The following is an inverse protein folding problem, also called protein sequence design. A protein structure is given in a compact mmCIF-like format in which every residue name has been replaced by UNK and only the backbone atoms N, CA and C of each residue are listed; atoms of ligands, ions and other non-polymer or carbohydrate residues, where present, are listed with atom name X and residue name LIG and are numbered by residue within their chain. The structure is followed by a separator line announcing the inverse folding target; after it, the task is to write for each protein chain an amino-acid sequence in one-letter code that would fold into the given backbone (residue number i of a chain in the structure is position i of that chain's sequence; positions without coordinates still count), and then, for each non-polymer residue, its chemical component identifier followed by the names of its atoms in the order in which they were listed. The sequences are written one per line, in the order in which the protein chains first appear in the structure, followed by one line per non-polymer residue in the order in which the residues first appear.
data_IF_510011873203
#
_entry.id   IF_510011873203
#
_cell.length_a   1.000
_cell.length_b   1.000
_cell.length_c   1.000
_cell.angle_alpha   90.00
_cell.angle_beta   90.00
_cell.angle_gamma   90.00
#
_symmetry.space_group_name_H-M   'P 1'
#
loop_
_entity.id
_entity.type
_entity.pdbx_description
1 polymer ?
#
# COMPACT_ATOMS: atom_id res chain seq x y z
N UNK A 1 -2.12 45.12 -16.21
CA UNK A 1 -0.11 44.90 -16.47
C UNK A 1 0.21 43.36 -15.47
N UNK A 2 -0.33 42.20 -16.11
CA UNK A 2 0.23 40.76 -15.87
C UNK A 2 1.59 40.90 -15.54
N UNK A 3 2.37 40.49 -14.54
CA UNK A 3 3.85 40.41 -14.25
C UNK A 3 4.16 39.68 -15.15
N UNK A 4 5.33 40.36 -16.49
CA UNK A 4 6.11 39.71 -16.70
C UNK A 4 7.12 38.66 -16.29
N UNK A 5 6.83 37.62 -16.30
CA UNK A 5 7.85 35.98 -15.89
C UNK A 5 7.33 34.82 -15.81
N UNK A 6 6.23 34.79 -15.77
CA UNK A 6 5.45 32.92 -15.30
C UNK A 6 6.06 32.64 -16.72
N UNK A 7 7.16 32.14 -16.63
CA UNK A 7 7.57 30.81 -17.90
C UNK A 7 6.61 29.75 -17.14
N UNK A 8 5.27 29.45 -17.90
CA UNK A 8 4.40 28.54 -17.72
C UNK A 8 5.18 27.22 -18.97
N UNK A 9 5.59 26.33 -18.21
CA UNK A 9 5.75 25.07 -18.76
C UNK A 9 4.80 24.23 -19.40
N UNK A 10 4.16 24.54 -20.67
CA UNK A 10 3.14 23.50 -21.03
C UNK A 10 3.02 22.17 -20.70
N UNK A 11 2.27 21.61 -20.68
CA UNK A 11 2.59 19.73 -20.06
C UNK A 11 3.38 19.00 -21.14
N UNK A 12 4.42 18.41 -20.21
CA UNK A 12 5.30 17.75 -20.94
C UNK A 12 4.45 16.38 -21.32
N UNK A 13 3.90 16.14 -22.72
CA UNK A 13 3.26 15.24 -22.82
C UNK A 13 4.72 13.88 -23.33
N UNK A 14 5.07 12.96 -22.61
CA UNK A 14 5.46 12.44 -22.76
C UNK A 14 5.11 11.33 -23.65
N UNK A 15 5.32 11.06 -24.45
CA UNK A 15 5.08 10.13 -25.68
C UNK A 15 5.40 8.68 -25.62
N UNK A 16 6.22 8.43 -24.41
CA UNK A 16 6.66 7.18 -24.13
C UNK A 16 6.73 6.79 -22.70
N UNK A 17 6.39 7.74 -21.66
CA UNK A 17 6.48 7.62 -20.89
C UNK A 17 7.88 7.80 -19.90
N UNK A 18 8.14 7.53 -18.59
CA UNK A 18 9.92 7.56 -18.22
C UNK A 18 9.91 6.31 -18.50
N UNK A 19 11.07 6.32 -18.88
CA UNK A 19 12.20 4.69 -19.06
C UNK A 19 13.39 4.77 -17.78
N UNK A 20 13.61 4.79 -17.29
CA UNK A 20 15.02 4.17 -16.64
C UNK A 20 15.74 3.03 -17.22
N UNK A 21 17.03 3.78 -17.68
CA UNK A 21 18.15 2.40 -18.17
C UNK A 21 19.26 2.84 -17.23
N UNK A 22 19.47 1.94 -16.07
CA UNK A 22 20.97 1.86 -15.68
C UNK A 22 21.70 1.39 -15.98
N UNK A 23 21.72 0.72 -17.48
CA UNK A 23 22.77 -0.48 -17.62
C UNK A 23 22.94 -1.64 -17.07
N UNK A 24 22.76 -2.03 -15.91
CA UNK A 24 22.92 -3.07 -15.13
C UNK A 24 22.17 -4.59 -15.61
N UNK A 25 22.83 -5.56 -15.46
CA UNK A 25 22.33 -6.75 -16.03
C UNK A 25 21.39 -7.71 -15.14
N UNK A 26 21.05 -6.95 -13.74
CA UNK A 26 20.02 -7.49 -13.23
C UNK A 26 18.83 -6.32 -13.44
N UNK A 27 17.97 -7.03 -14.07
CA UNK A 27 16.76 -6.39 -14.54
C UNK A 27 15.39 -6.00 -13.54
N UNK A 28 15.80 -4.57 -13.35
CA UNK A 28 14.75 -3.88 -12.57
C UNK A 28 15.06 -2.63 -11.97
N UNK A 29 14.24 -1.57 -12.18
CA UNK A 29 14.36 -0.59 -11.20
C UNK A 29 14.49 -0.78 -9.55
N UNK A 30 15.44 -0.21 -8.84
CA UNK A 30 15.95 -0.81 -7.82
C UNK A 30 16.00 0.75 -6.79
N UNK A 31 14.42 0.36 -6.23
CA UNK A 31 14.13 1.80 -5.43
C UNK A 31 14.58 1.28 -3.68
N UNK A 32 15.61 1.20 -3.28
CA UNK A 32 16.39 1.07 -1.80
C UNK A 32 17.46 1.37 -1.51
N UNK A 33 17.85 1.47 -0.43
CA UNK A 33 19.39 1.66 0.30
C UNK A 33 19.98 1.06 0.33
N UNK A 34 20.96 0.81 0.04
CA UNK A 34 21.99 -0.51 0.31
C UNK A 34 22.17 0.77 1.59
N UNK A 35 23.05 -0.46 2.74
CA UNK A 35 23.89 -0.25 3.83
C UNK A 35 24.48 0.61 4.32
N UNK A 36 24.84 1.22 2.85
CA UNK A 36 26.20 2.48 2.76
C UNK A 36 25.64 3.99 2.19
N UNK A 37 25.72 4.90 2.80
CA UNK A 37 25.75 6.15 2.98
C UNK A 37 24.46 6.81 2.86
N UNK A 38 24.11 8.35 3.75
CA UNK A 38 23.20 8.60 3.85
C UNK A 38 22.33 8.75 4.46
N UNK A 39 22.13 8.55 6.02
CA UNK A 39 20.85 8.53 6.86
C UNK A 39 19.53 9.19 6.24
N UNK A 40 19.18 10.02 5.66
CA UNK A 40 18.02 10.42 5.18
C UNK A 40 17.62 8.77 4.20
N UNK A 41 16.73 8.07 5.42
CA UNK A 41 15.71 6.87 4.40
C UNK A 41 15.23 7.13 3.48
N UNK A 42 15.44 5.95 2.60
CA UNK A 42 15.07 6.28 1.23
C UNK A 42 13.72 6.45 1.21
N UNK A 43 12.93 7.42 0.54
CA UNK A 43 11.95 7.48 -0.22
C UNK A 43 11.05 6.57 -0.81
N UNK A 44 9.55 6.68 -0.61
CA UNK A 44 9.17 5.30 -0.78
C UNK A 44 8.84 5.69 -2.51
N UNK A 45 8.19 5.10 -3.14
CA UNK A 45 7.20 5.29 -4.51
C UNK A 45 5.93 5.48 -3.89
N UNK A 46 5.64 6.93 -4.03
CA UNK A 46 4.22 7.52 -4.15
C UNK A 46 3.65 7.52 -5.12
N UNK A 47 2.59 6.64 -5.21
CA UNK A 47 1.79 6.89 -6.36
C UNK A 47 0.27 7.92 -5.25
N UNK A 48 0.41 9.40 -5.55
CA UNK A 48 -0.86 10.29 -5.51
C UNK A 48 -1.71 10.28 -5.75
N UNK A 49 -2.96 9.99 -4.90
CA UNK A 49 -4.61 10.03 -5.87
C UNK A 49 -5.22 11.38 -5.32
N UNK A 50 -5.56 12.37 -5.82
CA UNK A 50 -6.58 12.82 -5.49
C UNK A 50 -7.98 13.03 -5.79
N UNK A 51 -8.64 13.22 -4.97
CA UNK A 51 -10.35 13.08 -5.41
C UNK A 51 -10.82 14.42 -5.49
N UNK A 52 -12.21 14.57 -5.91
CA UNK A 52 -12.55 15.65 -6.63
C UNK A 52 -13.02 16.76 -5.76
N UNK A 53 -12.64 16.37 -4.08
CA UNK A 53 -12.34 17.22 -2.96
C UNK A 53 -11.23 17.97 -2.75
N UNK A 54 -10.21 17.46 -3.66
CA UNK A 54 -8.84 18.08 -3.56
C UNK A 54 -8.09 17.29 -2.38
N UNK A 55 -8.44 16.16 -1.50
CA UNK A 55 -7.92 15.31 -0.48
C UNK A 55 -7.09 14.53 -1.54
N UNK A 56 -5.81 14.37 -1.07
CA UNK A 56 -4.50 13.89 -1.37
C UNK A 56 -4.54 12.71 -0.62
N UNK A 57 -4.22 11.44 -1.28
CA UNK A 57 -4.37 10.02 -0.97
C UNK A 57 -3.18 9.34 -1.54
N UNK A 58 -2.39 8.85 -0.09
CA UNK A 58 -0.92 8.68 -0.60
C UNK A 58 -1.20 6.86 -0.43
N UNK A 59 -0.61 6.08 -1.53
CA UNK A 59 0.14 4.64 -1.54
C UNK A 59 1.57 4.13 -1.89
N UNK A 60 1.81 3.44 -1.19
CA UNK A 60 2.98 3.70 -1.20
C UNK A 60 3.61 1.42 -1.66
N UNK A 61 4.70 1.76 -2.60
CA UNK A 61 5.18 0.19 -2.57
C UNK A 61 6.63 0.46 -1.93
N UNK A 62 6.90 -0.70 -1.11
CA UNK A 62 7.77 -0.48 -0.61
C UNK A 62 8.55 -1.86 -0.01
N UNK A 63 10.27 -2.44 -0.47
CA UNK A 63 10.08 -3.54 0.19
C UNK A 63 10.82 -3.63 1.30
N UNK A 64 11.05 -4.71 2.29
CA UNK A 64 11.39 -4.85 3.47
C UNK A 64 12.63 -5.56 3.40
N UNK A 65 13.40 -5.64 4.82
CA UNK A 65 14.68 -6.07 4.61
C UNK A 65 14.81 -7.89 4.52
N UNK A 66 13.69 -8.08 4.54
CA UNK A 66 13.23 -9.97 3.77
C UNK A 66 12.70 -9.56 2.22
N UNK A 67 12.68 -8.55 1.82
CA UNK A 67 12.64 -8.55 0.00
C UNK A 67 10.87 -8.69 -0.07
N UNK A 68 9.92 -8.63 1.08
CA UNK A 68 8.74 -8.66 0.81
C UNK A 68 7.91 -7.27 -0.12
N UNK A 69 7.03 -6.75 -0.91
CA UNK A 69 7.14 -6.27 -1.61
C UNK A 69 5.38 -5.91 -0.20
N UNK A 70 5.65 -4.69 -0.08
CA UNK A 70 4.68 -3.94 1.14
C UNK A 70 3.65 -3.11 0.11
N UNK A 71 2.18 -2.84 0.26
CA UNK A 71 1.63 -2.07 0.04
C UNK A 71 0.99 -1.21 1.13
N UNK A 72 1.12 -0.35 1.04
CA UNK A 72 0.96 0.42 2.29
C UNK A 72 0.12 1.81 1.79
N UNK A 73 -0.52 2.25 3.01
CA UNK A 73 -1.30 3.61 3.03
C UNK A 73 -0.93 4.28 4.65
N UNK A 74 -2.11 5.63 4.16
CA UNK A 74 -1.26 6.29 5.57
C UNK A 74 -1.62 5.89 6.91
N UNK A 75 -2.41 4.86 7.00
CA UNK A 75 -2.64 4.16 8.56
C UNK A 75 -1.63 2.60 8.55
N UNK A 76 -1.04 2.51 7.51
CA UNK A 76 -0.33 0.88 7.91
C UNK A 76 0.23 -0.01 6.23
N UNK A 77 0.23 -1.03 6.82
CA UNK A 77 0.52 -1.71 5.77
C UNK A 77 -1.09 -2.79 4.83
N UNK A 78 -1.40 -2.40 3.74
CA UNK A 78 -2.74 -2.75 3.17
C UNK A 78 -2.96 -4.18 2.67
N UNK A 79 -1.44 -4.73 2.42
CA UNK A 79 -0.79 -6.03 2.07
C UNK A 79 0.39 -6.34 1.73
N UNK A 80 0.97 -8.01 1.92
CA UNK A 80 2.32 -8.02 1.72
C UNK A 80 2.33 -9.03 0.80
N UNK A 81 3.02 -8.89 -0.78
CA UNK A 81 3.53 -10.03 -1.04
C UNK A 81 4.61 -10.57 -0.41
N UNK A 82 4.65 -11.50 -0.23
CA UNK A 82 6.14 -12.07 0.49
C UNK A 82 7.06 -12.84 -0.30
N UNK A 83 8.23 -13.02 -0.23
CA UNK A 83 9.49 -13.54 -0.55
C UNK A 83 8.99 -15.17 -0.76
N UNK A 84 8.47 -15.58 -0.02
CA UNK A 84 8.18 -16.98 -0.01
C UNK A 84 6.70 -17.18 -0.85
N UNK A 85 6.30 -16.31 -1.65
CA UNK A 85 5.06 -16.49 -2.71
C UNK A 85 3.85 -16.43 -2.00
N UNK A 86 3.79 -15.98 -0.55
CA UNK A 86 2.14 -15.75 0.19
C UNK A 86 1.99 -14.24 0.27
N UNK A 87 0.44 -13.95 -0.09
CA UNK A 87 0.18 -12.87 0.49
C UNK A 87 -0.66 -12.63 1.70
N UNK A 88 -0.37 -11.82 2.47
CA UNK A 88 -0.24 -11.57 3.85
C UNK A 88 -1.77 -10.18 3.96
N UNK A 89 -2.53 -10.58 3.91
CA UNK A 89 -3.43 -9.32 4.69
C UNK A 89 -3.05 -7.99 5.80
N UNK A 90 -3.78 -7.28 5.35
CA UNK A 90 -3.39 -6.44 6.53
C UNK A 90 -4.11 -7.30 8.05
N UNK A 91 -3.69 -6.99 9.17
CA UNK A 91 -4.12 -8.12 10.09
C UNK A 91 -4.72 -7.05 11.41
N UNK A 92 -5.67 -7.15 12.30
CA UNK A 92 -6.23 -6.47 13.09
C UNK A 92 -6.54 -7.69 14.09
N UNK A 93 -6.69 -7.06 15.33
CA UNK A 93 -7.79 -7.80 15.92
C UNK A 93 -9.44 -8.01 16.36
N UNK A 94 -9.96 -8.80 16.68
CA UNK A 94 -11.37 -8.76 16.53
C UNK A 94 -12.03 -7.12 17.27
N UNK A 95 -11.98 -6.56 18.04
CA UNK A 95 -12.42 -5.23 19.10
C UNK A 95 -11.76 -4.32 17.94
N UNK A 96 -10.84 -4.26 17.32
CA UNK A 96 -10.34 -3.32 15.86
C UNK A 96 -10.75 -3.64 14.67
N UNK A 97 -11.94 -4.76 14.18
CA UNK A 97 -12.41 -4.50 13.18
C UNK A 97 -13.16 -3.70 12.49
N UNK A 98 -12.35 -3.28 11.50
CA UNK A 98 -13.36 -1.50 10.73
C UNK A 98 -14.80 -2.08 10.38
N UNK A 99 -15.34 -0.84 9.96
CA UNK A 99 -16.72 -0.98 9.20
C UNK A 99 -16.57 -0.26 8.03
N UNK A 100 -15.53 -0.82 6.75
CA UNK A 100 -15.76 -0.80 5.44
C UNK A 100 -16.73 -1.26 4.62
N UNK A 101 -17.20 -0.24 3.73
CA UNK A 101 -17.87 -1.06 2.63
C UNK A 101 -17.84 -2.75 2.32
N UNK A 102 -19.03 -3.35 2.18
CA UNK A 102 -19.21 -4.73 1.58
C UNK A 102 -18.36 -5.28 0.87
N UNK A 103 -17.78 -6.59 0.40
CA UNK A 103 -16.49 -6.98 -0.33
C UNK A 103 -15.14 -6.88 0.33
N UNK A 104 -14.99 -5.62 1.65
CA UNK A 104 -13.61 -5.78 2.11
C UNK A 104 -12.98 -7.28 2.40
N UNK A 105 -11.88 -7.55 2.45
CA UNK A 105 -11.10 -8.88 3.36
C UNK A 105 -10.12 -8.37 4.58
N UNK A 106 -10.10 -8.81 5.64
CA UNK A 106 -9.04 -8.62 6.42
C UNK A 106 -8.66 -9.72 7.27
N UNK A 107 -7.51 -9.67 7.45
CA UNK A 107 -7.15 -10.73 8.51
C UNK A 107 -7.31 -10.70 10.11
N UNK A 108 -8.34 -11.32 10.76
CA UNK A 108 -8.36 -11.23 11.77
C UNK A 108 -7.26 -11.97 13.63
N UNK A 109 -6.32 -11.89 13.74
CA UNK A 109 -5.54 -12.30 14.80
C UNK A 109 -5.89 -13.15 15.46
N UNK A 110 -7.17 -12.85 16.16
CA UNK A 110 -7.87 -13.40 17.72
C UNK A 110 -9.54 -13.84 17.10
N UNK A 111 -9.96 -14.08 15.92
CA UNK A 111 -11.23 -14.21 15.81
C UNK A 111 -11.65 -15.82 15.73
N UNK A 112 -12.37 -16.42 15.79
CA UNK A 112 -13.21 -17.20 16.08
C UNK A 112 -14.27 -17.71 14.26
N UNK A 113 -14.00 -18.77 13.58
CA UNK A 113 -14.80 -19.41 12.52
C UNK A 113 -16.28 -19.31 12.86
N UNK A 114 -16.78 -18.16 12.46
CA UNK A 114 -17.86 -18.03 13.11
C UNK A 114 -18.59 -16.97 12.06
N UNK A 115 -20.08 -16.69 11.78
CA UNK A 115 -20.85 -15.78 11.31
C UNK A 115 -22.00 -14.88 12.52
N UNK A 116 -22.06 -14.30 12.60
CA UNK A 116 -21.26 -12.80 12.63
C UNK A 116 -19.50 -13.36 12.99
N UNK A 117 -18.29 -13.03 13.10
CA UNK A 117 -17.08 -12.94 13.68
C UNK A 117 -17.26 -12.80 15.20
N UNK A 118 -16.76 -13.66 15.64
CA UNK A 118 -16.50 -13.57 16.99
C UNK A 118 -14.98 -13.53 17.70
N UNK A 119 -14.45 -12.68 18.52
CA UNK A 119 -13.14 -12.83 19.57
C UNK A 119 -12.78 -14.17 19.39
N UNK A 120 -11.65 -13.93 20.38
CA UNK A 120 -11.07 -14.85 21.51
C UNK A 120 -10.69 -16.39 20.93
N UNK A 121 -10.80 -16.04 19.22
CA UNK A 121 -10.06 -17.22 18.76
C UNK A 121 -8.43 -17.55 17.94
N UNK A 122 -7.51 -18.39 17.31
CA UNK A 122 -6.48 -18.32 16.87
C UNK A 122 -6.31 -17.47 15.56
N UNK A 123 -7.18 -16.78 15.26
CA UNK A 123 -7.38 -16.31 13.82
C UNK A 123 -8.01 -16.54 12.72
N UNK A 124 -8.93 -15.87 11.84
CA UNK A 124 -9.86 -16.36 10.38
C UNK A 124 -9.55 -14.87 9.41
N UNK A 125 -9.78 -15.68 8.17
CA UNK A 125 -10.18 -14.72 7.43
C UNK A 125 -11.44 -13.86 7.32
N UNK A 126 -11.60 -12.47 7.67
CA UNK A 126 -12.92 -12.13 8.20
C UNK A 126 -13.00 -11.37 6.39
N UNK A 127 -14.25 -11.30 6.00
CA UNK A 127 -14.93 -10.66 4.64
C UNK A 127 -15.85 -9.96 5.40
N UNK A 128 -16.32 -8.76 4.59
CA UNK A 128 -17.30 -8.12 4.97
C UNK A 128 -18.49 -8.07 3.56
N UNK A 129 -20.10 -9.02 4.65
CA UNK A 129 -20.76 -9.08 3.86
C UNK A 129 -22.14 -9.02 4.53
N UNK A 130 -22.70 -7.73 3.70
CA UNK A 130 -24.21 -7.32 4.20
C UNK A 130 -23.98 -6.47 5.69
N UNK A 131 -22.57 -5.85 5.73
CA UNK A 131 -22.95 -4.81 6.93
C UNK A 131 -22.17 -5.92 8.39
N UNK A 132 -21.92 -7.72 8.05
CA UNK A 132 -21.25 -8.18 9.14
C UNK A 132 -20.28 -8.57 8.30
N UNK A 133 -19.14 -8.70 9.65
CA UNK A 133 -17.96 -9.92 9.71
C UNK A 133 -18.27 -11.09 9.42
N UNK A 134 -17.63 -11.98 8.25
CA UNK A 134 -17.95 -13.53 8.32
C UNK A 134 -16.96 -13.87 8.40
N UNK A 135 -16.09 -14.96 9.19
CA UNK A 135 -14.86 -15.49 9.32
C UNK A 135 -14.65 -16.89 8.84
N UNK A 136 -13.53 -17.30 8.23
CA UNK A 136 -13.18 -18.24 7.77
C UNK A 136 -11.94 -19.03 8.08
#
# INVERSE_FOLDING_TARGET
IRPAGVFEIPPIKWKSGLHLFDGSVDVGIRLGTNNEGNSTGSQNIQFLSRDGGATERTSELITDQFGNLIVQNSTGSVGIFRADGAYKLQSVTFANLPVPADGSVIHCSDCTIANPCAGAGTGALAKRLNGVWVCN
#
